data_IF_031962480979
#
_entry.id   IF_031962480979
#
_cell.length_a   1.000
_cell.length_b   1.000
_cell.length_c   1.000
_cell.angle_alpha   90.00
_cell.angle_beta   90.00
_cell.angle_gamma   90.00
#
_symmetry.space_group_name_H-M   'P 1'
#
loop_
_entity.id
_entity.type
_entity.pdbx_description
1 polymer ?
#
# COMPACT_ATOMS: atom_id res chain seq x y z
N UNK A 1 10.57 -8.06 -0.77
CA UNK A 1 10.99 -9.82 -1.73
C UNK A 1 11.87 -9.17 -3.06
N UNK A 2 11.43 -8.75 -3.44
CA UNK A 2 12.79 -8.52 -5.31
C UNK A 2 14.16 -7.98 -4.75
N UNK A 3 13.68 -6.77 -3.42
CA UNK A 3 15.10 -6.47 -3.29
C UNK A 3 15.58 -6.92 -2.09
N UNK A 4 15.14 -7.85 -1.83
CA UNK A 4 15.94 -8.61 -0.52
C UNK A 4 16.96 -9.60 -0.68
N UNK A 5 17.39 -9.92 -1.72
CA UNK A 5 18.65 -11.11 -2.23
C UNK A 5 19.75 -10.69 -1.75
N UNK A 6 20.47 -11.40 -0.86
CA UNK A 6 22.07 -11.26 -0.33
C UNK A 6 22.50 -12.66 -0.20
N UNK A 7 23.77 -12.51 0.05
CA UNK A 7 24.75 -13.58 0.07
C UNK A 7 24.39 -14.16 1.56
N UNK A 8 24.38 -15.51 2.04
CA UNK A 8 24.07 -16.24 2.84
C UNK A 8 24.67 -16.20 4.15
N UNK A 9 24.42 -16.02 5.38
CA UNK A 9 25.30 -16.04 6.26
C UNK A 9 26.20 -17.22 6.30
N UNK A 10 27.47 -17.28 7.02
CA UNK A 10 28.32 -18.68 7.21
C UNK A 10 27.85 -19.82 7.52
N UNK A 11 26.99 -19.63 8.31
CA UNK A 11 26.36 -20.50 9.01
C UNK A 11 25.56 -21.38 7.79
N UNK A 12 24.53 -20.74 6.90
CA UNK A 12 23.61 -21.02 6.00
C UNK A 12 24.42 -21.94 5.14
N UNK A 13 23.97 -23.22 4.40
CA UNK A 13 24.42 -23.85 3.48
C UNK A 13 23.02 -24.08 2.47
N UNK A 14 23.00 -23.27 1.31
CA UNK A 14 22.13 -23.36 0.40
C UNK A 14 21.72 -24.85 -0.45
N UNK A 15 20.99 -25.37 -0.65
CA UNK A 15 20.53 -26.53 -1.29
C UNK A 15 21.14 -26.07 -3.14
N UNK A 16 20.99 -26.75 -3.88
CA UNK A 16 21.16 -26.47 -5.59
C UNK A 16 19.45 -25.92 -5.67
N UNK A 17 19.42 -24.91 -5.85
CA UNK A 17 18.67 -24.25 -6.73
C UNK A 17 17.63 -23.02 -5.68
N UNK A 18 19.20 -22.94 -4.65
CA UNK A 18 17.80 -22.48 -3.21
C UNK A 18 18.56 -20.95 -3.33
N UNK A 19 17.93 -19.94 -3.11
CA UNK A 19 19.10 -18.60 -3.13
C UNK A 19 18.33 -18.04 -1.84
N UNK A 20 19.37 -17.20 -1.06
CA UNK A 20 18.86 -16.36 0.07
C UNK A 20 18.84 -15.22 -0.06
N UNK A 21 17.31 -14.97 0.78
CA UNK A 21 16.35 -13.72 0.45
C UNK A 21 16.07 -13.47 2.00
N UNK A 22 16.48 -12.02 2.30
CA UNK A 22 16.67 -11.64 3.54
C UNK A 22 14.72 -11.37 4.27
N UNK A 23 14.06 -11.44 3.33
CA UNK A 23 12.45 -11.29 3.63
C UNK A 23 11.62 -12.29 3.58
N UNK A 24 12.33 -13.68 2.68
CA UNK A 24 11.36 -14.50 3.08
C UNK A 24 11.35 -15.61 3.94
N UNK A 25 9.98 -15.97 4.52
CA UNK A 25 10.37 -16.78 5.85
C UNK A 25 10.70 -18.17 5.28
N UNK A 26 11.73 -18.09 6.33
CA UNK A 26 12.92 -19.11 6.30
C UNK A 26 14.37 -18.73 5.78
N UNK A 27 14.25 -17.42 4.94
CA UNK A 27 15.45 -16.92 4.15
C UNK A 27 15.64 -17.60 3.34
N UNK A 28 15.03 -18.75 2.55
CA UNK A 28 15.01 -19.88 1.27
C UNK A 28 13.96 -19.54 0.44
N UNK A 29 14.62 -19.45 -1.22
CA UNK A 29 13.66 -19.23 -2.20
C UNK A 29 14.20 -19.65 -3.39
N UNK A 30 13.23 -20.64 -3.91
CA UNK A 30 13.73 -21.46 -4.77
C UNK A 30 14.04 -20.71 -6.23
N UNK A 31 13.21 -18.99 -6.60
CA UNK A 31 13.66 -18.11 -7.30
C UNK A 31 14.74 -17.44 -7.19
N UNK A 32 15.59 -17.59 -8.41
CA UNK A 32 16.93 -16.60 -8.14
C UNK A 32 16.26 -15.12 -8.21
N UNK A 33 17.65 -14.44 -8.08
CA UNK A 33 17.39 -12.66 -8.05
C UNK A 33 16.98 -12.86 -9.87
N UNK A 34 15.55 -11.84 -9.92
CA UNK A 34 14.70 -11.35 -11.29
C UNK A 34 15.59 -9.88 -11.47
N UNK A 35 15.95 -9.17 -10.83
CA UNK A 35 16.06 -7.54 -11.02
C UNK A 35 17.71 -7.79 -11.34
N UNK A 36 17.98 -7.03 -12.00
CA UNK A 36 19.78 -6.36 -11.61
C UNK A 36 19.70 -4.61 -12.50
N UNK A 37 20.56 -3.94 -11.78
CA UNK A 37 20.77 -2.76 -12.18
C UNK A 37 20.78 -2.41 -13.76
N UNK A 38 20.08 -1.50 -14.23
CA UNK A 38 20.16 -1.28 -16.12
C UNK A 38 20.10 -2.09 -16.60
N UNK A 39 18.86 -3.63 -16.21
CA UNK A 39 18.49 -4.65 -16.80
C UNK A 39 17.26 -4.27 -17.45
N UNK A 40 16.74 -2.45 -17.73
CA UNK A 40 15.59 -2.59 -18.03
C UNK A 40 15.71 -0.85 -18.61
N UNK A 41 15.48 -0.85 -20.08
CA UNK A 41 15.40 0.79 -20.39
C UNK A 41 14.02 1.67 -20.16
N UNK A 42 14.63 2.58 -19.61
CA UNK A 42 13.20 3.08 -19.36
C UNK A 42 12.68 4.20 -20.75
N UNK A 43 11.34 4.62 -21.17
CA UNK A 43 10.98 5.67 -22.33
C UNK A 43 11.71 7.01 -21.71
N UNK A 44 12.88 7.45 -22.24
CA UNK A 44 13.11 8.88 -22.62
C UNK A 44 12.32 9.84 -23.14
N UNK A 45 12.89 10.90 -22.19
CA UNK A 45 11.86 12.07 -22.29
C UNK A 45 12.64 12.84 -23.59
N UNK A 46 11.80 14.17 -23.39
CA UNK A 46 12.27 14.84 -24.58
C UNK A 46 13.61 15.63 -25.23
N UNK A 47 14.35 15.07 -23.30
CA UNK A 47 15.47 15.80 -23.20
C UNK A 47 16.49 14.23 -23.08
N UNK A 48 16.08 13.46 -23.77
CA UNK A 48 16.95 12.06 -24.40
C UNK A 48 17.44 10.94 -23.33
N UNK A 49 17.08 12.14 -21.88
CA UNK A 49 17.43 11.51 -20.37
C UNK A 49 16.11 10.10 -19.66
N UNK A 50 16.25 9.00 -19.16
CA UNK A 50 15.08 8.18 -18.59
C UNK A 50 14.37 9.59 -17.51
N UNK A 51 13.27 9.67 -17.19
CA UNK A 51 12.65 10.40 -16.07
C UNK A 51 13.05 9.82 -14.83
N UNK A 52 12.94 8.30 -14.57
CA UNK A 52 13.52 7.54 -13.60
C UNK A 52 14.95 6.80 -13.69
N UNK A 53 15.98 6.43 -12.54
CA UNK A 53 16.47 5.77 -12.01
C UNK A 53 16.24 3.87 -12.20
N UNK A 54 17.70 3.69 -13.32
CA UNK A 54 17.60 2.53 -13.53
C UNK A 54 17.82 1.94 -12.59
N UNK A 55 17.50 1.34 -11.38
CA UNK A 55 17.88 0.39 -10.64
C UNK A 55 16.94 -0.49 -10.06
N UNK A 56 17.67 -1.56 -8.98
CA UNK A 56 16.46 -2.50 -8.48
C UNK A 56 15.29 -2.01 -8.34
N UNK A 57 15.64 -0.76 -7.03
CA UNK A 57 14.79 -0.48 -6.13
C UNK A 57 13.65 0.38 -6.82
N UNK A 58 14.02 0.94 -7.92
CA UNK A 58 12.91 1.71 -9.23
C UNK A 58 11.85 0.41 -9.55
N UNK A 59 12.86 -0.73 -10.23
CA UNK A 59 11.98 -1.62 -10.75
C UNK A 59 11.20 -2.05 -10.16
N UNK A 60 11.78 -2.57 -8.71
CA UNK A 60 10.79 -3.67 -7.83
C UNK A 60 9.68 -2.70 -7.52
N UNK A 61 9.53 -1.22 -6.95
CA UNK A 61 8.92 -0.21 -6.72
C UNK A 61 7.78 -0.11 -7.71
N UNK A 62 7.86 0.11 -9.21
CA UNK A 62 7.02 0.02 -10.59
C UNK A 62 6.40 -1.26 -10.69
N UNK A 63 7.08 -2.50 -10.72
CA UNK A 63 6.48 -3.83 -10.90
C UNK A 63 5.62 -3.98 -9.85
N UNK A 64 5.52 -3.34 -8.18
CA UNK A 64 4.94 -3.89 -6.78
C UNK A 64 3.36 -2.78 -7.55
N UNK A 65 3.54 -1.77 -7.96
CA UNK A 65 2.81 -0.25 -7.91
C UNK A 65 1.75 -0.98 -9.22
N UNK A 66 2.38 -1.77 -10.29
CA UNK A 66 1.81 -2.54 -11.28
C UNK A 66 0.79 -3.67 -10.65
N UNK A 67 1.31 -4.60 -10.02
CA UNK A 67 0.62 -5.84 -9.00
C UNK A 67 -0.31 -5.10 -8.28
N UNK A 68 -0.23 -3.90 -7.44
CA UNK A 68 -1.19 -3.12 -7.20
C UNK A 68 -2.50 -2.87 -7.95
N UNK A 69 -2.37 -2.46 -8.74
CA UNK A 69 -3.28 -1.71 -10.16
C UNK A 69 -3.91 -3.12 -10.22
N UNK A 70 -3.16 -4.29 -10.56
CA UNK A 70 -3.85 -5.49 -11.02
C UNK A 70 -4.49 -6.42 -10.12
N UNK A 71 -4.27 -5.96 -9.14
CA UNK A 71 -4.94 -6.76 -8.35
C UNK A 71 -6.04 -5.87 -7.52
N UNK A 72 -5.89 -4.62 -7.83
CA UNK A 72 -7.48 -3.85 -7.08
C UNK A 72 -7.75 -2.67 -8.45
N UNK A 73 -7.64 -2.91 -9.70
CA UNK A 73 -8.34 -1.50 -10.80
C UNK A 73 -9.04 -0.44 -10.10
N UNK A 74 -10.05 -0.80 -9.48
CA UNK A 74 -10.88 0.48 -8.78
C UNK A 74 -10.10 0.88 -7.83
N UNK A 75 -9.28 0.98 -7.13
CA UNK A 75 -8.42 1.67 -6.04
C UNK A 75 -9.30 2.79 -5.91
N UNK A 76 -8.87 4.06 -7.19
CA UNK A 76 -8.78 5.08 -7.41
C UNK A 76 -10.16 5.44 -7.00
N UNK A 77 -11.50 4.63 -7.63
CA UNK A 77 -12.39 5.42 -7.79
C UNK A 77 -12.93 4.89 -6.32
N UNK A 78 -12.50 3.47 -5.72
CA UNK A 78 -13.21 3.77 -4.56
C UNK A 78 -12.97 4.25 -3.13
N UNK A 79 -11.20 4.52 -3.35
CA UNK A 79 -10.98 6.26 -2.35
C UNK A 79 -11.36 6.96 -2.24
N UNK A 80 -11.77 7.96 -3.83
CA UNK A 80 -12.54 8.61 -4.53
C UNK A 80 -13.74 8.94 -3.68
N UNK A 81 -14.38 7.81 -3.55
CA UNK A 81 -15.97 7.71 -3.15
C UNK A 81 -16.04 7.64 -1.27
N UNK A 82 -14.99 6.89 -0.71
CA UNK A 82 -14.71 6.93 0.37
C UNK A 82 -14.54 8.27 0.91
N UNK A 83 -13.93 8.94 0.45
CA UNK A 83 -13.77 10.19 0.70
C UNK A 83 -14.92 11.16 0.63
N UNK A 84 -15.70 11.11 -0.27
CA UNK A 84 -16.67 11.74 -0.44
C UNK A 84 -17.53 11.59 1.01
N UNK A 85 -18.14 10.09 1.09
CA UNK A 85 -19.03 9.51 1.99
C UNK A 85 -18.34 9.96 3.11
N UNK A 86 -17.15 9.96 4.17
CA UNK A 86 -16.39 10.59 4.77
C UNK A 86 -16.69 12.09 5.33
N UNK A 87 -16.54 12.74 4.36
CA UNK A 87 -17.06 14.29 4.45
C UNK A 87 -19.00 13.90 4.77
N UNK A 88 -19.59 13.56 4.05
CA UNK A 88 -20.86 13.21 4.11
C UNK A 88 -21.25 12.87 5.72
N UNK A 89 -20.82 11.76 6.18
CA UNK A 89 -20.95 11.17 7.56
C UNK A 89 -20.25 12.14 8.28
N UNK A 90 -19.25 12.89 8.56
CA UNK A 90 -19.02 13.93 9.76
C UNK A 90 -20.00 14.96 9.52
N UNK A 91 -20.38 15.52 8.55
CA UNK A 91 -21.51 16.44 8.58
C UNK A 91 -23.01 16.11 8.86
N UNK A 92 -23.59 15.21 8.26
CA UNK A 92 -23.90 14.25 8.80
C UNK A 92 -24.61 13.90 10.44
N UNK A 93 -23.22 13.57 11.21
CA UNK A 93 -22.93 13.21 12.28
C UNK A 93 -23.08 14.89 13.36
N UNK A 94 -22.67 15.49 13.10
CA UNK A 94 -22.72 16.98 13.03
C UNK A 94 -23.99 17.68 13.36
N UNK A 95 -24.39 17.19 12.05
CA UNK A 95 -26.39 17.76 12.62
C UNK A 95 -27.08 16.63 13.22
N UNK A 96 -26.59 15.27 13.31
CA UNK A 96 -27.39 14.42 14.48
C UNK A 96 -27.27 14.58 15.61
N UNK A 97 -25.91 15.57 16.04
CA UNK A 97 -25.73 15.55 17.30
C UNK A 97 -26.50 17.28 17.88
N UNK A 98 -26.37 17.92 16.88
CA UNK A 98 -26.95 19.06 17.15
C UNK A 98 -28.94 18.56 17.47
N UNK A 99 -29.42 18.24 16.44
CA UNK A 99 -30.88 17.68 16.28
C UNK A 99 -30.84 17.13 17.55
N UNK A 100 -29.79 15.85 18.48
CA UNK A 100 -30.12 15.14 19.61
C UNK A 100 -30.04 16.09 20.49
N UNK A 101 -29.01 17.15 20.28
CA UNK A 101 -28.89 18.35 21.78
C UNK A 101 -30.22 19.21 22.16
N UNK A 102 -30.69 19.55 21.04
CA UNK A 102 -31.90 20.38 20.82
C UNK A 102 -33.81 20.02 21.44
N UNK A 103 -33.30 18.67 21.08
CA UNK A 103 -34.43 17.74 21.73
C UNK A 103 -34.35 17.42 23.02
N UNK A 104 -33.32 17.12 23.47
CA UNK A 104 -33.12 16.49 24.83
C UNK A 104 -32.97 17.67 25.54
N UNK A 105 -32.87 19.25 25.31
CA UNK A 105 -32.68 20.06 25.90
C UNK A 105 -34.04 20.95 25.93
N UNK A 106 -35.11 20.11 26.28
CA UNK A 106 -37.06 20.41 26.33
C UNK A 106 -37.34 19.72 27.03
N UNK A 107 -36.75 18.37 27.54
CA UNK A 107 -37.05 17.74 28.06
C UNK A 107 -36.66 17.98 29.61
N UNK A 108 -37.62 18.13 31.22
CA UNK A 108 -37.51 18.62 32.36
C UNK A 108 -36.50 17.77 32.85
N UNK A 109 -35.59 18.07 33.54
CA UNK A 109 -34.36 17.25 34.21
C UNK A 109 -34.76 15.96 35.44
N UNK A 110 -36.56 16.33 35.33
CA UNK A 110 -37.07 15.43 36.47
C UNK A 110 -38.14 14.32 35.99
N UNK A 111 -37.71 14.20 34.19
CA UNK A 111 -38.91 13.17 33.80
C UNK A 111 -38.11 11.79 34.31
N UNK A 112 -38.80 11.69 35.44
CA UNK A 112 -38.66 10.25 36.35
C UNK A 112 -38.81 9.61 35.06
N UNK A 113 -38.13 8.23 35.25
CA UNK A 113 -37.88 7.02 34.72
C UNK A 113 -38.77 6.22 35.67
N UNK A 114 -39.85 5.93 35.21
CA UNK A 114 -40.54 5.31 35.71
C UNK A 114 -41.12 4.13 35.02
#
# INVERSE_FOLDING_TARGET
>A
LLTGYAEPPADVKLLPGQNYNNYMPGHLIAMPKPLSDGQVEYPKGADGKSPVPETVEQYSKDVAAFMVWMAEPHLEARKRMGFQVMIFLALFAGLLYFTKKKIWSRLPDHASAH
#
